data_IF_380060220355
#
_entry.id   IF_380060220355
#
_cell.length_a   1.000
_cell.length_b   1.000
_cell.length_c   1.000
_cell.angle_alpha   90.00
_cell.angle_beta   90.00
_cell.angle_gamma   90.00
#
_symmetry.space_group_name_H-M   'P 1'
#
loop_
_entity.id
_entity.type
_entity.pdbx_description
1 polymer ?
#
# COMPACT_ATOMS: atom_id res chain seq x y z
N UNK A 1 6.91 -11.27 -22.44
CA UNK A 1 6.27 -10.72 -20.84
C UNK A 1 5.70 -11.72 -21.66
N UNK A 2 5.22 -12.29 -19.95
CA UNK A 2 3.69 -13.79 -20.01
C UNK A 2 3.01 -12.99 -19.54
N UNK A 3 1.28 -13.15 -19.41
CA UNK A 3 0.17 -12.66 -18.90
C UNK A 3 -0.65 -13.87 -19.34
N UNK A 4 -0.85 -14.23 -17.60
CA UNK A 4 -1.91 -14.92 -16.64
C UNK A 4 -3.31 -14.53 -16.98
N UNK A 5 -4.34 -14.81 -17.81
CA UNK A 5 -5.76 -14.47 -17.21
C UNK A 5 -5.96 -15.43 -16.21
N UNK A 6 -6.48 -15.24 -14.91
CA UNK A 6 -7.41 -15.78 -14.12
C UNK A 6 -9.24 -15.52 -14.45
N UNK A 7 -9.24 -16.80 -14.79
CA UNK A 7 -10.60 -16.92 -14.79
C UNK A 7 -11.02 -17.79 -13.60
N UNK A 8 -12.16 -17.14 -12.43
CA UNK A 8 -13.11 -17.70 -11.60
C UNK A 8 -14.32 -18.16 -12.37
N UNK A 9 -14.75 -19.45 -12.22
CA UNK A 9 -16.17 -19.91 -12.78
C UNK A 9 -16.85 -20.85 -11.44
N UNK A 10 -18.06 -20.25 -11.53
CA UNK A 10 -19.40 -20.87 -10.59
C UNK A 10 -20.88 -21.07 -11.30
N UNK A 11 -21.20 -22.21 -11.85
CA UNK A 11 -22.58 -21.81 -12.96
C UNK A 11 -22.55 -21.32 -13.85
N UNK A 12 -21.51 -21.15 -14.99
CA UNK A 12 -21.87 -20.07 -15.97
C UNK A 12 -21.65 -21.48 -17.35
N UNK A 13 -22.21 -22.09 -17.30
CA UNK A 13 -22.45 -22.96 -18.33
C UNK A 13 -23.13 -22.60 -19.88
N UNK A 14 -23.83 -21.42 -19.69
CA UNK A 14 -24.25 -20.53 -21.07
C UNK A 14 -23.26 -19.66 -21.08
N UNK A 15 -22.17 -19.30 -20.60
CA UNK A 15 -20.97 -17.96 -20.67
C UNK A 15 -19.65 -18.79 -21.20
N UNK A 16 -19.38 -20.09 -20.13
CA UNK A 16 -18.28 -20.11 -20.44
C UNK A 16 -17.25 -20.72 -21.67
N UNK A 17 -17.76 -21.18 -22.44
CA UNK A 17 -17.52 -21.75 -23.85
C UNK A 17 -16.86 -20.16 -24.52
N UNK A 18 -18.20 -19.10 -24.75
CA UNK A 18 -18.12 -17.72 -25.37
C UNK A 18 -16.64 -17.29 -24.40
N UNK A 19 -16.81 -17.17 -23.50
CA UNK A 19 -15.62 -15.99 -22.57
C UNK A 19 -14.30 -16.91 -23.53
N UNK A 20 -14.09 -18.33 -22.88
CA UNK A 20 -12.54 -18.70 -23.32
C UNK A 20 -12.25 -18.72 -24.81
N UNK A 21 -12.98 -18.24 -25.87
CA UNK A 21 -13.26 -18.46 -27.24
C UNK A 21 -12.64 -16.79 -27.46
N UNK A 22 -13.52 -16.06 -27.13
CA UNK A 22 -12.98 -14.69 -26.85
C UNK A 22 -11.78 -14.40 -26.55
N UNK A 23 -11.14 -15.05 -25.16
CA UNK A 23 -9.53 -15.03 -24.58
C UNK A 23 -8.80 -15.41 -25.44
N UNK A 24 -9.11 -16.96 -26.50
CA UNK A 24 -8.35 -16.97 -27.58
C UNK A 24 -8.25 -16.23 -28.39
N UNK A 25 -8.91 -15.49 -28.70
CA UNK A 25 -9.20 -14.74 -30.09
C UNK A 25 -8.14 -13.15 -29.83
N UNK A 26 -7.65 -12.97 -28.39
CA UNK A 26 -6.85 -12.28 -28.24
C UNK A 26 -5.85 -12.01 -28.57
N UNK A 27 -4.99 -10.79 -29.33
CA UNK A 27 -3.42 -11.17 -29.83
C UNK A 27 -3.10 -10.04 -29.23
N UNK A 28 -1.67 -9.94 -28.55
CA UNK A 28 -1.29 -9.25 -27.49
C UNK A 28 0.21 -9.40 -28.24
N UNK A 29 1.03 -8.24 -28.97
CA UNK A 29 1.89 -8.29 -29.54
C UNK A 29 3.34 -8.42 -28.56
N UNK A 30 4.25 -9.44 -28.81
CA UNK A 30 5.17 -9.46 -27.92
C UNK A 30 5.06 -9.94 -26.35
N UNK A 31 3.80 -10.96 -25.83
CA UNK A 31 3.16 -11.33 -24.70
C UNK A 31 2.82 -12.50 -25.62
N UNK A 32 3.26 -13.90 -24.45
CA UNK A 32 2.45 -15.34 -24.62
C UNK A 32 1.17 -15.15 -23.16
N UNK A 33 0.31 -16.10 -23.35
CA UNK A 33 -0.85 -15.70 -22.86
C UNK A 33 -1.00 -17.16 -21.99
N UNK A 34 -1.55 -17.75 -20.49
CA UNK A 34 -1.39 -19.06 -20.16
C UNK A 34 -3.00 -17.94 -19.75
N UNK A 35 -4.23 -19.09 -19.80
CA UNK A 35 -5.26 -19.30 -19.00
C UNK A 35 -5.53 -20.05 -17.95
N UNK A 36 -6.15 -19.65 -16.47
CA UNK A 36 -6.09 -20.21 -15.13
C UNK A 36 -7.19 -20.27 -14.85
N UNK A 37 -8.68 -21.57 -15.11
CA UNK A 37 -9.63 -21.25 -14.99
C UNK A 37 -9.93 -21.69 -13.48
N UNK A 38 -10.73 -21.53 -12.45
CA UNK A 38 -10.90 -21.50 -11.08
C UNK A 38 -11.90 -22.27 -10.90
N UNK A 39 -12.54 -23.68 -11.45
CA UNK A 39 -13.91 -24.07 -11.01
C UNK A 39 -14.66 -24.27 -9.43
N UNK A 40 -15.16 -23.28 -8.79
CA UNK A 40 -15.85 -23.20 -7.43
C UNK A 40 -16.60 -24.57 -7.42
N UNK A 41 -16.63 -25.80 -7.68
CA UNK A 41 -17.42 -26.50 -7.51
C UNK A 41 -18.85 -26.15 -8.07
N UNK A 42 -18.96 -25.92 -9.54
CA UNK A 42 -20.07 -25.67 -10.38
C UNK A 42 -21.25 -26.90 -10.30
N UNK A 43 -22.14 -27.21 -10.52
CA UNK A 43 -23.09 -27.56 -10.16
C UNK A 43 -23.65 -28.75 -11.80
N UNK A 44 -23.64 -27.41 -12.55
CA UNK A 44 -24.52 -27.37 -14.01
C UNK A 44 -23.57 -27.95 -14.76
N UNK A 45 -23.58 -27.64 -16.01
CA UNK A 45 -22.16 -28.43 -17.11
C UNK A 45 -21.00 -27.72 -17.47
N UNK A 46 -20.84 -26.88 -16.58
CA UNK A 46 -19.78 -26.25 -16.32
C UNK A 46 -18.20 -27.03 -16.78
N UNK A 47 -18.17 -28.14 -15.86
CA UNK A 47 -17.25 -29.14 -15.97
C UNK A 47 -16.78 -29.56 -17.20
N UNK A 48 -17.87 -29.76 -17.93
CA UNK A 48 -17.99 -30.87 -18.90
C UNK A 48 -17.41 -29.68 -20.30
N UNK A 49 -18.01 -28.59 -20.37
CA UNK A 49 -17.72 -27.75 -21.42
C UNK A 49 -15.71 -27.23 -20.76
N UNK A 50 -15.75 -27.20 -19.67
CA UNK A 50 -14.03 -26.72 -19.40
C UNK A 50 -13.03 -28.22 -19.56
N UNK A 51 -13.62 -29.52 -19.83
CA UNK A 51 -13.15 -30.54 -19.87
C UNK A 51 -12.87 -30.68 -21.52
N UNK A 52 -13.72 -30.28 -22.41
CA UNK A 52 -13.30 -29.90 -24.02
C UNK A 52 -12.29 -28.86 -23.98
N UNK A 53 -11.82 -28.16 -23.21
CA UNK A 53 -10.69 -26.77 -23.40
C UNK A 53 -9.24 -27.05 -22.96
N UNK A 54 -9.64 -28.43 -21.74
CA UNK A 54 -8.23 -28.54 -21.30
C UNK A 54 -6.90 -28.50 -22.12
N UNK A 55 -7.17 -28.90 -22.98
CA UNK A 55 -5.55 -28.54 -23.95
C UNK A 55 -5.13 -27.15 -23.69
N UNK A 56 -5.93 -26.21 -23.77
CA UNK A 56 -5.44 -24.59 -23.96
C UNK A 56 -5.45 -23.95 -22.54
N UNK A 57 -5.80 -24.65 -21.14
CA UNK A 57 -6.21 -24.03 -20.34
C UNK A 57 -5.72 -24.92 -18.94
N UNK A 58 -5.59 -24.20 -18.07
CA UNK A 58 -4.78 -24.89 -16.80
C UNK A 58 -6.47 -24.68 -16.00
N UNK A 59 -7.42 -25.94 -15.59
CA UNK A 59 -8.33 -26.25 -14.71
C UNK A 59 -7.68 -26.63 -13.66
N UNK A 60 -8.36 -25.74 -12.33
CA UNK A 60 -8.25 -26.21 -11.03
C UNK A 60 -9.81 -26.11 -10.55
N UNK A 61 -10.11 -27.40 -9.62
CA UNK A 61 -11.64 -27.56 -10.01
C UNK A 61 -11.86 -27.40 -7.99
N UNK A 62 -12.18 -27.16 -6.85
CA UNK A 62 -12.54 -26.61 -6.12
C UNK A 62 -13.85 -27.86 -5.37
N UNK A 63 -13.68 -28.54 -4.20
CA UNK A 63 -14.53 -29.39 -3.37
C UNK A 63 -15.84 -29.25 -3.53
N UNK A 64 -16.00 -27.77 -2.74
CA UNK A 64 -16.85 -27.07 -2.34
C UNK A 64 -16.90 -25.49 -2.96
N UNK A 65 -18.28 -24.94 -2.68
CA UNK A 65 -18.05 -23.47 -3.19
C UNK A 65 -17.25 -22.54 -1.99
N UNK A 66 -16.53 -21.99 -2.62
CA UNK A 66 -15.89 -21.08 -1.46
C UNK A 66 -15.19 -19.39 -1.76
N UNK A 67 -16.36 -19.35 -2.96
CA UNK A 67 -16.64 -17.61 -3.24
C UNK A 67 -15.84 -17.03 -3.96
N UNK A 68 -16.40 -16.17 -4.74
CA UNK A 68 -15.78 -15.84 -6.34
C UNK A 68 -14.18 -15.08 -5.70
N UNK A 69 -13.61 -14.69 -4.83
CA UNK A 69 -12.31 -13.90 -4.14
C UNK A 69 -11.82 -15.12 -3.61
N UNK A 70 -12.25 -16.29 -2.97
CA UNK A 70 -11.23 -17.54 -2.69
C UNK A 70 -10.72 -18.16 -4.34
N UNK A 71 -11.13 -18.21 -5.03
CA UNK A 71 -11.35 -18.55 -6.36
C UNK A 71 -10.24 -17.89 -7.07
N UNK A 72 -10.31 -16.49 -6.61
CA UNK A 72 -9.43 -15.74 -7.34
C UNK A 72 -7.73 -16.13 -6.99
N UNK A 73 -7.96 -15.67 -5.54
CA UNK A 73 -6.66 -16.42 -4.69
C UNK A 73 -6.30 -17.58 -5.01
N UNK A 74 -6.57 -18.49 -5.34
CA UNK A 74 -6.30 -19.81 -5.68
C UNK A 74 -5.65 -19.51 -7.24
N UNK A 75 -6.44 -18.89 -8.19
CA UNK A 75 -6.15 -18.87 -9.72
C UNK A 75 -4.90 -18.21 -9.44
N UNK A 76 -4.76 -17.06 -8.69
CA UNK A 76 -3.27 -16.89 -8.51
C UNK A 76 -2.16 -17.19 -8.28
N UNK A 77 -2.09 -18.37 -7.35
CA UNK A 77 -1.57 -19.30 -6.72
C UNK A 77 -0.90 -19.72 -8.12
N UNK A 78 -1.64 -20.63 -8.67
CA UNK A 78 -1.60 -20.85 -10.09
C UNK A 78 -0.80 -20.13 -11.11
N UNK A 79 -0.88 -19.06 -11.37
CA UNK A 79 -0.84 -17.85 -11.79
C UNK A 79 1.01 -18.34 -12.24
N UNK A 80 1.66 -18.06 -13.48
CA UNK A 80 3.20 -18.06 -13.60
C UNK A 80 3.72 -17.03 -14.49
N UNK A 81 2.56 -15.77 -15.15
CA UNK A 81 2.91 -14.85 -15.64
C UNK A 81 3.82 -13.91 -15.66
N UNK A 82 4.10 -12.64 -15.95
CA UNK A 82 4.74 -11.62 -15.36
C UNK A 82 3.86 -10.58 -14.47
N UNK A 83 2.70 -10.60 -15.51
CA UNK A 83 1.67 -9.87 -14.88
C UNK A 83 0.28 -10.65 -14.95
N UNK A 84 -0.82 -10.35 -14.48
CA UNK A 84 -1.98 -11.03 -14.14
C UNK A 84 -3.15 -10.15 -14.09
N UNK A 85 -4.14 -10.74 -14.85
CA UNK A 85 -5.76 -10.06 -15.07
C UNK A 85 -6.55 -10.96 -14.44
N UNK A 86 -7.50 -10.25 -14.20
CA UNK A 86 -9.23 -11.56 -13.85
C UNK A 86 -9.95 -11.11 -14.71
N UNK A 87 -10.42 -11.96 -15.11
CA UNK A 87 -11.73 -11.86 -15.95
C UNK A 87 -12.91 -13.08 -16.12
N UNK A 88 -13.99 -12.29 -15.38
CA UNK A 88 -15.62 -12.56 -15.00
C UNK A 88 -15.52 -13.74 -16.23
N UNK A 89 -16.65 -14.92 -15.97
CA UNK A 89 -16.86 -15.68 -16.95
C UNK A 89 -18.07 -15.62 -17.54
N UNK A 90 -18.53 -14.14 -17.14
CA UNK A 90 -19.76 -13.79 -17.36
C UNK A 90 -19.86 -13.02 -18.58
N UNK A 91 -19.32 -12.82 -18.81
CA UNK A 91 -19.85 -11.74 -20.23
C UNK A 91 -19.49 -10.50 -20.14
N UNK A 92 -19.37 -9.70 -19.09
CA UNK A 92 -19.92 -8.25 -18.85
C UNK A 92 -18.77 -7.57 -19.07
N UNK A 93 -17.68 -8.33 -19.23
CA UNK A 93 -16.25 -7.16 -19.49
C UNK A 93 -15.93 -8.19 -21.05
N UNK A 94 -14.89 -7.51 -21.78
CA UNK A 94 -15.13 -8.18 -23.24
C UNK A 94 -13.23 -8.52 -23.32
N UNK A 95 -12.98 -9.25 -23.25
CA UNK A 95 -11.71 -9.45 -23.34
C UNK A 95 -10.46 -8.33 -24.53
N UNK A 96 -11.02 -8.56 -25.69
CA UNK A 96 -10.74 -7.29 -26.33
C UNK A 96 -10.34 -6.35 -25.86
N UNK A 97 -10.29 -5.77 -24.57
CA UNK A 97 -10.00 -4.45 -23.86
C UNK A 97 -8.91 -4.93 -23.09
N UNK A 98 -8.39 -6.12 -22.91
CA UNK A 98 -7.28 -6.27 -22.62
C UNK A 98 -5.68 -5.68 -23.00
N UNK A 99 -5.53 -5.86 -24.27
CA UNK A 99 -4.43 -4.87 -24.95
C UNK A 99 -4.59 -3.78 -24.32
N UNK A 100 -5.72 -2.78 -24.17
CA UNK A 100 -5.67 -1.84 -24.18
C UNK A 100 -4.60 -1.50 -22.33
N UNK A 101 -5.20 -2.16 -21.57
CA UNK A 101 -4.83 -2.30 -20.20
C UNK A 101 -3.31 -2.34 -19.98
N UNK A 102 -2.65 -3.18 -21.25
CA UNK A 102 -1.64 -3.43 -21.07
C UNK A 102 -0.81 -2.27 -21.70
N UNK A 103 -1.20 -1.78 -23.16
CA UNK A 103 -0.65 -0.87 -23.28
C UNK A 103 -0.60 0.53 -22.60
N UNK A 104 -1.33 0.63 -21.34
CA UNK A 104 -1.11 1.10 -20.42
C UNK A 104 -0.06 1.57 -19.17
N UNK A 105 0.26 -0.06 -19.10
CA UNK A 105 1.93 -0.38 -18.37
C UNK A 105 2.96 0.93 -18.52
N UNK A 106 2.84 1.19 -17.60
CA UNK A 106 4.69 2.41 -17.54
C UNK A 106 3.76 3.78 -18.00
N UNK A 107 2.76 3.92 -18.03
CA UNK A 107 2.19 5.63 -18.39
C UNK A 107 2.21 6.19 -16.77
N UNK A 108 2.53 6.93 -16.83
CA UNK A 108 3.09 8.15 -15.29
C UNK A 108 3.32 6.83 -14.32
N UNK A 109 4.59 6.47 -14.36
CA UNK A 109 5.39 5.10 -13.97
C UNK A 109 4.09 4.07 -13.08
N UNK A 110 2.95 4.04 -13.60
CA UNK A 110 2.02 2.91 -13.13
C UNK A 110 2.09 1.79 -13.30
N UNK A 111 2.26 0.85 -12.68
CA UNK A 111 2.55 -0.73 -13.25
C UNK A 111 1.22 -1.74 -13.01
N UNK A 112 0.49 -1.06 -12.27
CA UNK A 112 -1.29 -1.38 -12.10
C UNK A 112 -2.21 -0.54 -12.90
N UNK A 113 -3.15 -1.28 -13.48
CA UNK A 113 -4.23 -0.76 -14.17
C UNK A 113 -5.18 -1.33 -14.59
N UNK A 114 -6.41 -0.58 -14.24
CA UNK A 114 -7.73 -0.77 -14.48
C UNK A 114 -8.26 -0.18 -15.43
N UNK A 115 -9.79 -1.29 -15.45
CA UNK A 115 -10.52 -0.85 -16.64
C UNK A 115 -11.32 -0.34 -15.15
N UNK A 116 -11.50 0.88 -15.80
CA UNK A 116 -12.82 1.48 -15.65
C UNK A 116 -13.87 1.83 -16.09
N UNK A 117 -15.28 1.07 -15.87
CA UNK A 117 -16.93 1.55 -16.62
C UNK A 117 -17.00 3.16 -16.26
N UNK A 118 -16.07 3.78 -15.48
CA UNK A 118 -16.62 5.31 -15.60
C UNK A 118 -15.97 6.48 -16.39
N UNK A 119 -15.27 5.88 -17.05
CA UNK A 119 -14.33 6.98 -17.71
C UNK A 119 -14.83 6.95 -19.43
N UNK A 120 -15.94 6.42 -20.18
CA UNK A 120 -16.69 6.04 -21.20
C UNK A 120 -17.66 7.12 -20.59
N UNK A 121 -17.64 7.83 -21.69
CA UNK A 121 -18.89 9.21 -21.34
C UNK A 121 -20.58 8.66 -21.78
N UNK A 122 -20.71 7.33 -22.75
CA UNK A 122 -21.81 6.37 -22.72
C UNK A 122 -22.74 6.43 -22.05
N UNK A 123 -23.81 5.93 -22.52
CA UNK A 123 -25.13 6.13 -21.33
C UNK A 123 -24.62 5.11 -20.88
N UNK A 124 -24.76 5.34 -19.59
CA UNK A 124 -24.35 4.70 -17.63
C UNK A 124 -25.87 3.51 -17.33
N UNK A 125 -25.41 2.36 -17.97
CA UNK A 125 -26.60 1.51 -18.30
C UNK A 125 -26.63 0.56 -16.48
N UNK A 126 -27.69 0.07 -15.71
CA UNK A 126 -27.43 -0.56 -14.35
C UNK A 126 -28.50 0.64 -13.68
N UNK A 127 -28.53 0.03 -12.90
CA UNK A 127 -29.49 -0.18 -11.45
C UNK A 127 -28.87 1.49 -10.49
N UNK A 128 -29.51 2.30 -10.59
CA UNK A 128 -28.88 3.49 -10.00
C UNK A 128 -28.41 3.28 -8.45
N UNK A 129 -29.64 2.32 -7.23
CA UNK A 129 -28.89 2.23 -6.22
C UNK A 129 -26.96 1.81 -6.27
N UNK A 130 -26.93 0.39 -7.38
CA UNK A 130 -25.95 -0.02 -7.49
C UNK A 130 -24.72 0.96 -7.81
N UNK A 131 -25.23 1.61 -8.46
CA UNK A 131 -23.65 2.85 -9.20
C UNK A 131 -23.84 3.82 -8.05
N UNK A 132 -24.78 4.36 -6.89
CA UNK A 132 -24.47 4.51 -6.08
C UNK A 132 -23.57 3.99 -4.80
N UNK A 133 -24.01 2.74 -4.56
CA UNK A 133 -23.00 2.46 -3.97
C UNK A 133 -21.73 1.85 -4.29
N UNK A 134 -21.30 1.93 -5.40
CA UNK A 134 -19.67 1.52 -6.00
C UNK A 134 -19.07 3.06 -5.90
N UNK A 135 -20.19 4.23 -5.89
CA UNK A 135 -19.59 5.33 -6.12
C UNK A 135 -19.14 6.15 -4.40
N UNK A 136 -20.13 5.56 -3.98
CA UNK A 136 -19.88 5.71 -2.27
C UNK A 136 -18.35 5.19 -2.19
N UNK A 137 -18.05 3.45 -2.23
CA UNK A 137 -17.29 2.98 -1.87
C UNK A 137 -15.85 3.41 -2.50
N UNK A 138 -16.00 3.83 -3.92
CA UNK A 138 -14.47 4.72 -4.84
C UNK A 138 -14.35 6.09 -3.94
N UNK A 139 -15.53 6.44 -3.75
CA UNK A 139 -15.33 8.07 -2.95
C UNK A 139 -14.50 7.63 -1.70
N UNK A 140 -15.06 6.69 -0.87
CA UNK A 140 -14.22 6.35 0.24
C UNK A 140 -13.04 5.76 0.19
N UNK A 141 -12.53 5.08 -0.34
CA UNK A 141 -11.34 4.54 -0.86
C UNK A 141 -10.44 5.89 -1.08
N UNK A 142 -10.85 6.73 -1.95
CA UNK A 142 -9.98 7.64 -2.70
C UNK A 142 -9.73 8.49 -1.49
N UNK A 143 -10.95 8.97 -0.83
CA UNK A 143 -10.44 10.05 0.73
C UNK A 143 -9.80 9.12 1.64
N UNK A 144 -9.49 7.75 1.75
CA UNK A 144 -8.61 7.29 2.84
C UNK A 144 -7.33 7.41 2.44
N UNK A 145 -6.77 7.21 1.25
CA UNK A 145 -5.59 6.57 0.43
C UNK A 145 -5.28 7.79 -0.35
N UNK A 146 -6.16 9.21 -1.02
CA UNK A 146 -5.54 9.96 -1.22
C UNK A 146 -5.37 10.06 -2.32
N UNK A 147 -6.12 8.97 -3.38
CA UNK A 147 -6.11 8.64 -4.68
C UNK A 147 -7.57 9.44 -5.33
N UNK A 148 -7.39 9.56 -6.63
CA UNK A 148 -8.58 10.00 -7.61
C UNK A 148 -9.17 9.01 -8.51
N UNK A 149 -8.89 7.67 -8.32
CA UNK A 149 -9.76 6.35 -8.97
C UNK A 149 -11.10 6.58 -9.38
N UNK A 150 -11.79 5.93 -9.89
CA UNK A 150 -13.30 6.22 -10.84
C UNK A 150 -13.87 5.26 -10.53
N UNK A 151 -13.21 3.86 -10.86
CA UNK A 151 -14.00 2.65 -10.66
C UNK A 151 -12.90 1.52 -9.51
N UNK A 152 -13.16 1.46 -8.49
CA UNK A 152 -12.69 0.75 -7.62
C UNK A 152 -12.87 -0.97 -7.26
N UNK A 153 -14.51 -0.57 -7.95
CA UNK A 153 -15.33 -2.35 -8.17
C UNK A 153 -14.81 -2.81 -9.40
N UNK A 154 -14.09 -2.12 -9.98
CA UNK A 154 -14.21 -3.11 -11.73
C UNK A 154 -13.62 -4.72 -11.70
N UNK A 155 -13.71 -5.71 -11.95
CA UNK A 155 -13.06 -6.79 -11.79
C UNK A 155 -11.81 -6.78 -12.96
N UNK A 156 -11.87 -5.78 -13.77
CA UNK A 156 -10.75 -6.05 -15.12
C UNK A 156 -9.43 -4.93 -14.51
N UNK A 157 -8.74 -6.06 -13.10
CA UNK A 157 -7.54 -5.15 -12.98
C UNK A 157 -5.97 -5.85 -13.16
N UNK A 158 -5.36 -5.32 -13.87
CA UNK A 158 -4.05 -5.76 -14.24
C UNK A 158 -3.02 -5.46 -13.45
N UNK A 159 -2.46 -6.18 -13.17
CA UNK A 159 -1.21 -6.15 -12.00
C UNK A 159 -0.15 -7.00 -12.07
N UNK A 160 1.35 -6.49 -11.83
CA UNK A 160 2.59 -7.63 -11.60
C UNK A 160 2.44 -8.84 -10.69
N UNK A 161 2.61 -9.96 -11.14
CA UNK A 161 2.87 -10.90 -10.46
C UNK A 161 3.38 -11.01 -9.10
N UNK A 162 4.19 -10.49 -8.77
CA UNK A 162 4.51 -9.52 -7.66
C UNK A 162 3.74 -9.37 -6.28
N UNK A 163 2.48 -8.71 -7.09
CA UNK A 163 1.50 -8.08 -5.80
C UNK A 163 0.40 -9.08 -5.49
N UNK A 164 0.80 -10.24 -6.04
CA UNK A 164 -0.53 -11.62 -5.52
C UNK A 164 -0.66 -11.86 -4.29
N UNK A 165 0.56 -11.63 -3.49
CA UNK A 165 0.91 -11.69 -2.10
C UNK A 165 -0.10 -11.08 -1.29
N UNK A 166 -0.92 -9.84 -1.87
CA UNK A 166 -1.68 -9.15 -1.22
C UNK A 166 -3.03 -9.67 -1.19
N UNK A 167 -3.36 -10.25 -2.02
CA UNK A 167 -4.51 -10.76 -2.46
C UNK A 167 -5.11 -11.57 -1.30
N UNK A 168 -6.33 -11.34 -0.40
CA UNK A 168 -6.37 -12.24 0.20
C UNK A 168 -7.80 -13.40 0.17
N UNK A 169 -7.90 -14.52 0.64
CA UNK A 169 -8.84 -15.21 0.62
C UNK A 169 -10.71 -14.17 0.98
N UNK A 170 -12.18 -14.92 0.02
CA UNK A 170 -12.93 -14.13 0.66
C UNK A 170 -13.88 -13.94 -0.58
N UNK A 171 -15.19 -13.40 -0.41
CA UNK A 171 -15.92 -13.37 -1.53
C UNK A 171 -15.84 -12.06 -2.55
N UNK A 172 -16.66 -11.33 -2.96
CA UNK A 172 -16.58 -10.09 -3.56
C UNK A 172 -15.42 -8.64 -3.01
N UNK A 173 -15.21 -8.94 -1.80
CA UNK A 173 -14.78 -7.76 -0.81
C UNK A 173 -13.11 -7.87 -0.97
N UNK A 174 -13.31 -9.44 -1.50
CA UNK A 174 -11.47 -9.69 -1.64
C UNK A 174 -10.71 -8.75 -2.78
N UNK A 175 -11.51 -8.53 -3.57
CA UNK A 175 -10.71 -7.06 -4.67
C UNK A 175 -10.89 -5.87 -4.80
N UNK A 176 -11.63 -5.83 -3.43
CA UNK A 176 -11.69 -4.36 -2.68
C UNK A 176 -10.59 -4.38 -1.89
N UNK A 177 -10.09 -5.09 -0.61
CA UNK A 177 -9.31 -5.65 0.36
C UNK A 177 -8.19 -5.67 -0.69
N UNK A 178 -7.73 -6.09 -2.29
CA UNK A 178 -6.74 -5.88 -2.48
C UNK A 178 -6.62 -4.46 -3.26
N UNK A 179 -6.88 -3.79 -3.60
CA UNK A 179 -7.31 -2.48 -4.08
C UNK A 179 -6.23 -1.73 -2.38
N UNK A 180 -7.32 -1.42 -1.75
CA UNK A 180 -7.11 -1.31 -0.56
C UNK A 180 -5.08 -1.46 0.44
N UNK A 181 -4.94 -2.40 -0.51
CA UNK A 181 -3.45 -3.26 0.03
C UNK A 181 -2.28 -2.41 -0.58
N UNK A 182 -2.80 -2.86 -2.21
CA UNK A 182 -1.46 -1.56 -3.17
C UNK A 182 -1.75 0.04 -3.10
N UNK A 183 -2.65 0.44 -2.35
CA UNK A 183 -2.51 1.61 -2.04
C UNK A 183 -2.09 2.03 -1.11
N UNK A 184 -2.61 1.16 0.09
CA UNK A 184 -1.51 1.47 1.52
C UNK A 184 0.29 1.31 0.75
N UNK A 185 0.44 0.44 0.03
CA UNK A 185 1.43 0.30 0.03
C UNK A 185 2.24 1.47 -1.21
N UNK A 186 1.48 2.37 -0.99
CA UNK A 186 1.91 3.87 -2.05
C UNK A 186 1.88 3.47 -3.83
N UNK A 187 1.76 2.25 -4.10
CA UNK A 187 1.52 2.14 -5.54
C UNK A 187 0.52 2.77 -6.19
N UNK A 188 0.95 3.13 -7.21
CA UNK A 188 0.42 4.17 -8.41
C UNK A 188 -0.74 3.25 -9.30
N UNK A 189 -2.16 3.60 -8.99
CA UNK A 189 -3.33 2.36 -10.51
C UNK A 189 -3.47 3.61 -11.09
N UNK A 190 -3.08 3.35 -12.54
CA UNK A 190 -4.00 3.93 -14.16
C UNK A 190 -5.05 3.19 -13.65
N UNK A 191 -6.21 4.31 -14.61
CA UNK A 191 -7.12 3.68 -15.36
C UNK A 191 -7.24 3.85 -16.48
N UNK A 192 -7.72 2.92 -17.21
CA UNK A 192 -8.00 3.10 -19.02
C UNK A 192 -9.76 3.01 -18.55
N UNK A 193 -10.53 3.39 -19.74
CA UNK A 193 -12.50 3.45 -20.11
C UNK A 193 -12.34 1.73 -20.56
N UNK A 194 -13.42 1.06 -20.29
CA UNK A 194 -13.74 -0.31 -20.96
C UNK A 194 -15.49 0.08 -21.15
N UNK A 195 -15.69 -0.72 -21.52
CA UNK A 195 -17.08 -0.84 -22.08
C UNK A 195 -17.48 -2.44 -20.69
N UNK A 196 -18.80 -2.20 -20.45
CA UNK A 196 -19.50 -2.89 -19.50
C UNK A 196 -20.69 -3.31 -20.44
N UNK A 197 -21.12 -4.79 -19.73
CA UNK A 197 -22.40 -4.76 -20.02
C UNK A 197 -22.77 -6.06 -19.20
N UNK A 198 -23.90 -4.86 -18.64
CA UNK A 198 -24.54 -5.73 -17.05
C UNK A 198 -25.63 -6.71 -17.61
N UNK A 199 -25.83 -7.56 -16.77
CA UNK A 199 -26.54 -8.64 -16.68
C UNK A 199 -27.97 -8.18 -16.42
N UNK A 200 -29.10 -8.50 -16.52
CA UNK A 200 -30.47 -8.79 -15.99
C UNK A 200 -30.50 -9.44 -14.74
N UNK A 201 -31.16 -8.44 -13.77
CA UNK A 201 -31.45 -9.69 -12.55
C UNK A 201 -32.22 -11.24 -12.42
N UNK A 202 -33.06 -11.34 -13.64
CA UNK A 202 -33.26 -12.94 -14.34
C UNK A 202 -32.06 -13.62 -14.64
N UNK A 203 -31.10 -13.01 -15.03
CA UNK A 203 -29.67 -13.77 -15.80
C UNK A 203 -28.74 -14.23 -14.32
N UNK A 204 -29.31 -14.24 -13.08
CA UNK A 204 -28.26 -14.58 -12.30
C UNK A 204 -27.82 -13.74 -11.33
N UNK A 205 -28.25 -12.90 -11.49
CA UNK A 205 -26.87 -11.30 -10.36
C UNK A 205 -26.56 -11.76 -8.88
N UNK A 206 -25.37 -11.93 -8.76
CA UNK A 206 -24.63 -12.73 -7.83
C UNK A 206 -24.82 -11.68 -6.69
N UNK A 207 -24.39 -10.47 -6.92
CA UNK A 207 -23.61 -9.66 -5.87
C UNK A 207 -25.31 -8.59 -5.34
N UNK A 208 -25.19 -8.77 -4.04
CA UNK A 208 -26.19 -8.36 -3.21
C UNK A 208 -25.88 -6.92 -2.37
N UNK A 209 -27.02 -6.08 -2.09
CA UNK A 209 -26.23 -4.99 -1.06
C UNK A 209 -25.85 -5.10 -0.04
N UNK A 210 -26.18 -6.42 0.69
CA UNK A 210 -25.09 -6.77 1.97
C UNK A 210 -23.52 -6.46 1.98
N UNK A 211 -23.53 -7.48 0.08
CA UNK A 211 -21.98 -7.25 0.06
C UNK A 211 -21.32 -6.04 -0.06
N UNK A 212 -21.99 -4.78 -0.22
CA UNK A 212 -21.56 -3.64 -0.49
C UNK A 212 -21.15 -2.81 0.70
N UNK A 213 -22.31 -3.42 2.26
CA UNK A 213 -22.06 -3.36 3.37
C UNK A 213 -20.90 -3.74 4.48
N UNK A 214 -20.46 -5.19 4.00
CA UNK A 214 -19.77 -5.77 4.23
C UNK A 214 -18.42 -5.40 3.69
N UNK A 215 -18.27 -5.26 2.57
CA UNK A 215 -16.82 -4.18 1.87
C UNK A 215 -16.28 -3.32 2.79
N UNK A 216 -17.06 -2.13 3.15
CA UNK A 216 -17.20 -0.80 3.84
C UNK A 216 -17.09 -1.68 5.20
N UNK A 217 -17.35 -2.60 5.87
CA UNK A 217 -16.99 -2.59 7.16
C UNK A 217 -15.51 -3.14 7.34
N UNK A 218 -15.43 -3.93 6.50
CA UNK A 218 -14.26 -4.82 6.11
C UNK A 218 -12.91 -3.44 5.92
N UNK A 219 -13.28 -2.89 4.89
CA UNK A 219 -12.27 -2.05 4.50
C UNK A 219 -11.71 -0.55 5.72
N UNK A 220 -12.97 -0.59 6.55
CA UNK A 220 -12.63 -0.06 7.75
C UNK A 220 -12.24 -1.01 8.73
N UNK A 221 -12.28 -1.71 8.98
CA UNK A 221 -11.65 -2.62 9.77
C UNK A 221 -9.91 -2.91 9.18
N UNK A 222 -9.81 -3.16 8.30
CA UNK A 222 -8.59 -3.17 7.46
C UNK A 222 -8.15 -1.99 7.40
N UNK A 223 -8.74 -0.77 7.13
CA UNK A 223 -7.79 0.20 7.81
C UNK A 223 -7.27 0.78 8.99
N UNK A 224 -7.93 0.51 9.86
CA UNK A 224 -7.89 0.18 11.82
C UNK A 224 -6.86 -1.02 12.01
N UNK A 225 -6.81 -2.06 11.56
CA UNK A 225 -6.05 -2.84 11.78
C UNK A 225 -5.00 -3.08 11.26
N UNK A 226 -4.74 -2.48 9.65
CA UNK A 226 -3.62 -2.33 9.64
C UNK A 226 -2.62 -0.90 9.56
N UNK A 227 -3.45 0.17 10.35
CA UNK A 227 -2.77 1.45 10.84
C UNK A 227 -2.22 0.52 12.37
N UNK A 228 -2.17 -0.74 12.61
CA UNK A 228 -1.62 -1.20 13.97
C UNK A 228 -0.98 -2.02 13.55
N UNK A 229 -0.74 -2.92 12.61
CA UNK A 229 0.75 -3.41 11.81
C UNK A 229 1.44 -2.63 11.21
N UNK A 230 3.04 -2.76 11.84
CA UNK A 230 3.95 -2.08 11.55
C UNK A 230 4.16 -2.61 9.86
N UNK A 231 3.92 -1.16 8.91
CA UNK A 231 4.77 -1.57 7.20
C UNK A 231 5.76 -2.51 7.29
N UNK A 232 5.46 -3.70 6.76
CA UNK A 232 6.64 -4.55 6.40
C UNK A 232 7.70 -3.69 6.03
N UNK A 233 8.95 -3.62 6.55
CA UNK A 233 10.16 -2.80 6.34
C UNK A 233 10.54 -3.57 4.91
N UNK A 234 11.22 -2.98 3.82
CA UNK A 234 12.42 -3.05 2.70
C UNK A 234 13.07 -2.48 3.51
N UNK A 235 14.16 -3.57 4.23
CA UNK A 235 15.45 -3.28 5.14
C UNK A 235 16.51 -2.92 3.57
N UNK A 236 16.38 -1.40 3.44
CA UNK A 236 17.38 -1.20 2.72
C UNK A 236 18.88 -0.57 3.89
N UNK A 237 19.55 -1.86 3.43
CA UNK A 237 21.09 -1.53 3.94
C UNK A 237 21.26 -0.19 3.88
N UNK A 238 21.02 0.65 4.88
CA UNK A 238 21.51 1.93 5.12
C UNK A 238 23.24 2.04 5.67
N UNK A 239 23.88 0.89 6.16
CA UNK A 239 24.94 0.91 7.08
C UNK A 239 26.25 1.28 6.44
N UNK A 240 26.18 1.90 5.15
CA UNK A 240 27.24 2.63 4.35
C UNK A 240 26.99 3.97 4.86
N UNK A 241 25.80 4.72 5.46
CA UNK A 241 25.67 5.80 5.20
C UNK A 241 25.61 6.51 6.93
N UNK A 242 25.30 4.79 7.57
CA UNK A 242 25.56 5.49 9.30
C UNK A 242 26.90 5.36 9.81
N UNK A 243 26.66 6.11 10.87
CA UNK A 243 27.99 6.29 11.79
C UNK A 243 28.02 6.70 13.29
N UNK A 244 28.90 6.51 14.54
CA UNK A 244 28.77 6.63 15.46
C UNK A 244 28.73 7.99 15.43
N UNK A 245 27.34 8.52 16.27
CA UNK A 245 26.78 9.35 16.89
C UNK A 245 27.80 10.18 17.55
N UNK A 246 28.56 9.82 18.44
CA UNK A 246 29.49 10.91 19.15
C UNK A 246 30.73 11.21 18.60
N UNK A 247 31.57 9.99 17.47
CA UNK A 247 33.15 10.67 17.05
C UNK A 247 32.89 10.56 15.31
N UNK A 248 31.93 10.51 15.31
CA UNK A 248 31.42 9.92 13.18
C UNK A 248 32.16 9.04 13.08
N UNK A 249 32.95 8.47 13.58
CA UNK A 249 33.64 7.42 12.50
C UNK A 249 32.82 6.29 12.21
N UNK A 250 33.06 5.46 11.30
CA UNK A 250 32.56 4.42 10.80
C UNK A 250 32.22 3.16 11.60
N UNK A 251 31.05 2.64 11.15
CA UNK A 251 30.54 1.74 12.15
C UNK A 251 30.59 0.57 11.89
N UNK A 252 31.29 -0.66 12.57
CA UNK A 252 31.32 -2.02 12.36
C UNK A 252 30.28 -3.22 12.51
N UNK A 253 29.95 -3.71 11.46
CA UNK A 253 28.85 -5.37 12.24
C UNK A 253 29.47 -6.10 12.55
N UNK A 254 29.23 -6.79 13.83
CA UNK A 254 29.03 -7.76 14.72
C UNK A 254 28.12 -8.58 15.39
N UNK A 255 27.91 -9.97 15.82
CA UNK A 255 27.01 -10.77 15.85
C UNK A 255 26.08 -10.28 16.67
N UNK A 256 26.13 -9.29 17.25
CA UNK A 256 24.90 -8.28 18.69
C UNK A 256 24.90 -7.28 18.03
N UNK A 257 25.70 -6.42 17.23
CA UNK A 257 24.87 -5.45 16.73
C UNK A 257 25.67 -4.33 15.99
N UNK A 258 26.29 -3.07 16.28
CA UNK A 258 27.17 -1.99 15.58
C UNK A 258 28.20 -2.28 16.59
N UNK A 259 29.27 -1.24 15.95
CA UNK A 259 30.41 -1.29 16.62
C UNK A 259 31.02 -0.43 16.36
N UNK A 260 31.59 0.75 17.04
CA UNK A 260 32.50 1.45 17.21
C UNK A 260 34.06 1.88 18.00
N UNK A 261 34.87 1.89 17.09
CA UNK A 261 36.09 1.40 17.65
C UNK A 261 36.25 1.89 19.01
N UNK A 262 36.02 3.61 18.96
CA UNK A 262 36.31 4.27 19.89
C UNK A 262 35.35 4.25 21.58
N UNK A 263 33.70 3.94 21.27
CA UNK A 263 32.86 4.51 22.26
C UNK A 263 32.02 2.75 21.97
N UNK A 264 32.40 1.65 21.47
CA UNK A 264 32.04 0.36 21.93
C UNK A 264 30.85 -0.14 21.07
N UNK A 265 30.19 -0.93 21.44
CA UNK A 265 29.00 -1.57 20.94
C UNK A 265 28.12 -0.90 21.31
N UNK A 266 26.99 -0.86 19.96
CA UNK A 266 25.52 -0.44 20.02
C UNK A 266 24.49 -1.87 19.89
N UNK A 267 23.52 -1.58 20.71
CA UNK A 267 22.74 -2.77 20.59
C UNK A 267 21.83 -2.68 19.25
N UNK A 268 21.41 -3.51 19.51
CA UNK A 268 20.13 -3.75 18.14
C UNK A 268 19.08 -4.78 19.20
N UNK A 269 17.87 -3.74 18.87
CA UNK A 269 16.74 -4.14 19.46
C UNK A 269 15.96 -5.48 18.94
N UNK A 270 15.24 -6.36 19.62
CA UNK A 270 14.42 -7.01 18.83
C UNK A 270 13.91 -7.01 17.45
N UNK A 271 13.54 -5.90 17.20
CA UNK A 271 13.16 -5.66 15.94
C UNK A 271 14.46 -5.46 15.33
N UNK A 272 15.48 -5.38 15.19
CA UNK A 272 16.65 -5.27 14.53
C UNK A 272 17.09 -3.73 13.79
N UNK A 273 16.48 -2.95 14.97
CA UNK A 273 16.72 -1.57 14.87
C UNK A 273 18.12 -1.06 15.36
N UNK A 274 18.86 -0.51 14.68
CA UNK A 274 19.80 -0.35 15.56
C UNK A 274 19.57 1.11 17.29
N UNK A 275 20.47 0.70 17.65
CA UNK A 275 20.12 1.86 19.04
C UNK A 275 22.03 2.43 19.53
N UNK A 276 21.14 3.74 18.88
CA UNK A 276 22.20 4.68 18.29
C UNK A 276 22.55 5.68 19.63
N UNK A 277 22.22 5.48 21.15
CA UNK A 277 21.99 6.28 21.88
C UNK A 277 22.75 5.87 23.69
N UNK A 278 22.85 6.47 24.13
CA UNK A 278 23.25 6.16 25.62
C UNK A 278 21.83 5.06 25.87
N UNK A 279 22.83 3.99 26.93
CA UNK A 279 21.93 2.55 27.47
C UNK A 279 20.78 2.94 28.26
N UNK A 280 21.28 4.37 29.22
CA UNK A 280 20.67 4.26 30.17
C UNK A 280 19.66 5.89 29.72
N UNK A 281 19.92 6.49 28.40
CA UNK A 281 18.58 7.54 28.37
C UNK A 281 17.80 6.37 27.13
N UNK A 282 18.13 5.21 26.78
CA UNK A 282 17.31 4.54 25.80
C UNK A 282 16.38 3.96 26.82
N UNK A 283 16.40 3.05 28.30
CA UNK A 283 15.80 2.51 29.03
C UNK A 283 14.97 3.27 29.93
N UNK A 284 15.38 4.60 30.45
CA UNK A 284 14.04 5.77 30.88
C UNK A 284 13.59 5.54 29.59
N UNK A 285 13.88 6.12 28.23
CA UNK A 285 12.51 6.32 27.38
C UNK A 285 11.73 5.50 27.08
N UNK A 286 12.07 4.27 26.96
CA UNK A 286 11.53 2.86 26.72
C UNK A 286 10.72 2.57 28.00
N UNK A 287 10.62 3.17 29.18
CA UNK A 287 10.14 3.17 30.79
C UNK A 287 8.91 4.15 30.53
N UNK A 288 9.38 5.28 30.18
CA UNK A 288 8.54 6.61 30.00
C UNK A 288 7.20 6.20 29.05
N UNK A 289 7.17 5.55 27.98
CA UNK A 289 6.35 5.23 27.14
C UNK A 289 5.30 4.65 27.69
N UNK A 290 5.45 3.84 28.59
CA UNK A 290 4.26 2.70 29.59
C UNK A 290 3.76 3.58 30.85
N UNK A 291 3.50 4.93 30.75
CA UNK A 291 2.95 5.83 32.16
C UNK A 291 1.80 6.55 32.05
N UNK A 292 0.61 6.07 32.53
CA UNK A 292 -0.05 7.32 32.60
C UNK A 292 -0.70 8.57 31.59
N UNK A 293 -0.21 9.37 31.70
CA UNK A 293 -0.98 10.77 30.61
C UNK A 293 -0.46 10.39 29.41
N UNK A 294 0.74 10.09 29.10
CA UNK A 294 1.22 9.41 27.97
C UNK A 294 0.68 8.39 27.22
N UNK A 295 -0.05 7.82 28.07
CA UNK A 295 -0.10 6.24 27.45
C UNK A 295 -1.79 6.71 26.59
N UNK A 296 -3.11 7.85 27.32
CA UNK A 296 -3.70 8.23 26.77
C UNK A 296 -3.51 9.14 25.49
N UNK A 297 -2.54 9.77 25.25
CA UNK A 297 -1.67 10.30 24.32
C UNK A 297 -1.50 9.35 23.13
N UNK A 298 -0.78 8.72 23.77
CA UNK A 298 -0.43 7.60 22.55
C UNK A 298 -1.37 6.77 21.97
N UNK A 299 -2.54 6.23 23.20
CA UNK A 299 -3.99 5.74 22.66
C UNK A 299 -4.69 6.65 21.82
N UNK A 300 -4.29 7.47 21.74
CA UNK A 300 -5.25 8.61 21.13
C UNK A 300 -4.42 8.99 19.52
N UNK A 301 -3.71 8.86 20.02
CA UNK A 301 -2.42 8.79 18.14
C UNK A 301 -2.53 7.34 17.81
N UNK A 302 -2.64 6.42 18.45
CA UNK A 302 -2.91 5.09 17.35
C UNK A 302 -4.27 5.23 16.84
N UNK A 303 -4.95 6.43 16.87
CA UNK A 303 -6.17 6.28 15.98
C UNK A 303 -5.93 7.51 15.46
N UNK A 304 -5.08 7.70 14.28
CA UNK A 304 -4.38 8.63 13.76
C UNK A 304 -5.84 9.81 13.03
N UNK A 305 -7.05 8.85 12.85
CA UNK A 305 -7.83 10.08 11.63
C UNK A 305 -8.53 10.46 13.09
N UNK A 306 -8.89 9.99 14.11
CA UNK A 306 -9.73 10.72 15.32
C UNK A 306 -9.07 11.63 15.69
N UNK A 307 -7.59 11.34 15.87
CA UNK A 307 -6.20 12.52 16.32
C UNK A 307 -6.17 13.88 15.18
N UNK A 308 -6.20 13.74 14.10
CA UNK A 308 -6.14 14.54 12.86
C UNK A 308 -7.35 14.77 12.84
N UNK A 309 -8.57 14.64 13.19
CA UNK A 309 -10.23 14.96 12.55
C UNK A 309 -10.02 15.90 13.96
N UNK A 310 -9.85 15.57 15.60
CA UNK A 310 -9.96 16.37 16.49
C UNK A 310 -9.00 17.82 16.17
N UNK A 311 -7.99 17.60 15.74
CA UNK A 311 -6.57 18.45 15.44
C UNK A 311 -7.26 19.59 14.38
N UNK A 312 -7.74 19.02 12.90
CA UNK A 312 -8.10 19.40 11.88
C UNK A 312 -8.99 20.77 12.67
N UNK A 313 -10.17 20.44 13.05
CA UNK A 313 -11.38 21.20 13.77
C UNK A 313 -11.09 21.83 14.98
N UNK A 314 -9.95 21.40 15.90
CA UNK A 314 -9.52 22.67 16.85
C UNK A 314 -8.26 23.86 16.49
N UNK A 315 -7.40 23.11 15.21
CA UNK A 315 -6.33 24.18 14.78
C UNK A 315 -6.84 24.59 13.21
N UNK A 316 -7.26 24.89 12.68
CA UNK A 316 -7.36 24.58 10.62
C UNK A 316 -6.61 25.19 10.69
N UNK A 317 -5.59 26.08 10.96
CA UNK A 317 -4.44 27.26 10.47
C UNK A 317 -3.29 25.50 9.67
N UNK A 318 -3.44 24.36 10.41
CA UNK A 318 -1.99 23.92 9.96
C UNK A 318 -2.40 22.74 9.15
N UNK A 319 -3.38 23.07 7.97
CA UNK A 319 -3.53 22.52 7.27
C UNK A 319 -3.51 22.53 5.99
N UNK A 320 -2.90 23.78 5.83
CA UNK A 320 -3.33 24.51 4.47
C UNK A 320 -2.13 24.62 3.68
N UNK A 321 -0.90 23.55 3.68
CA UNK A 321 0.52 23.13 3.24
C UNK A 321 0.66 21.41 3.28
N UNK A 322 1.15 21.20 1.90
CA UNK A 322 1.17 20.24 1.74
C UNK A 322 2.22 19.56 2.38
N UNK A 323 2.57 19.78 3.61
CA UNK A 323 3.04 18.94 4.60
C UNK A 323 4.63 18.50 4.26
N UNK A 324 5.49 17.75 5.11
CA UNK A 324 6.65 17.52 5.11
C UNK A 324 7.12 16.27 3.89
N UNK A 325 5.69 15.97 3.11
CA UNK A 325 5.97 15.17 1.59
C UNK A 325 5.89 16.12 0.36
N UNK A 326 5.97 17.29 0.67
CA UNK A 326 6.76 18.17 -0.32
C UNK A 326 8.26 17.87 -1.07
N UNK A 327 9.28 17.25 -0.13
CA UNK A 327 10.40 16.99 -0.24
C UNK A 327 10.51 15.82 -1.47
N UNK A 328 9.48 15.18 -1.30
CA UNK A 328 9.39 13.92 -2.58
C UNK A 328 9.39 14.42 -3.69
N UNK A 329 8.48 15.79 -3.88
CA UNK A 329 8.73 16.25 -5.13
C UNK A 329 10.38 16.99 -5.57
N UNK A 330 11.04 16.96 -4.65
CA UNK A 330 11.90 17.95 -4.95
C UNK A 330 13.55 16.78 -5.08
N UNK A 331 13.45 15.90 -4.62
CA UNK A 331 14.62 14.66 -4.76
C UNK A 331 14.26 13.88 -5.95
N UNK A 332 14.88 12.79 -6.65
CA UNK A 332 14.99 12.39 -7.32
C UNK A 332 14.49 10.56 -6.88
N UNK A 333 13.85 9.53 -7.42
CA UNK A 333 13.35 8.66 -7.26
C UNK A 333 14.62 7.88 -6.62
N UNK A 334 14.55 6.70 -5.73
CA UNK A 334 16.02 6.64 -4.73
C UNK A 334 16.70 7.14 -4.13
N UNK A 335 16.20 8.68 -3.64
CA UNK A 335 17.21 9.49 -2.62
C UNK A 335 17.04 8.80 -0.92
N UNK A 336 17.62 9.49 -0.49
CA UNK A 336 17.41 8.99 1.00
C UNK A 336 17.23 10.45 1.85
N UNK A 337 15.88 10.02 2.46
CA UNK A 337 15.68 11.65 3.36
C UNK A 337 15.04 10.75 4.36
N UNK A 338 15.58 11.62 5.59
CA UNK A 338 15.31 11.23 6.80
C UNK A 338 13.64 12.04 7.44
N UNK A 339 13.35 11.55 8.26
CA UNK A 339 12.53 12.05 9.26
C UNK A 339 12.81 11.86 10.70
N UNK A 340 13.49 13.18 11.32
CA UNK A 340 13.66 13.93 12.63
C UNK A 340 12.74 13.85 13.19
N UNK A 341 12.28 13.04 14.60
CA UNK A 341 11.39 12.92 15.49
C UNK A 341 10.00 12.58 15.26
N UNK A 342 10.54 11.32 13.93
CA UNK A 342 8.98 10.70 13.48
C UNK A 342 8.04 10.85 14.44
N UNK A 343 8.22 10.59 15.92
CA UNK A 343 7.55 9.85 16.36
C UNK A 343 6.75 8.51 16.20
N UNK A 344 5.86 8.25 16.59
CA UNK A 344 4.93 7.06 16.71
C UNK A 344 4.11 6.83 15.08
N UNK A 345 4.39 7.67 14.18
CA UNK A 345 3.51 7.69 13.08
C UNK A 345 5.07 7.64 11.63
N UNK A 346 4.33 7.44 10.47
CA UNK A 346 5.37 7.03 9.26
C UNK A 346 4.54 8.01 8.14
N UNK A 347 5.62 8.99 7.42
CA UNK A 347 5.07 10.12 6.83
C UNK A 347 5.23 9.21 5.33
N UNK A 348 6.14 8.47 5.08
CA UNK A 348 6.11 7.96 4.53
C UNK A 348 7.70 6.64 4.20
N UNK A 349 7.61 5.66 2.83
CA UNK A 349 8.25 4.36 2.91
C UNK A 349 9.62 4.59 2.53
N UNK A 350 9.38 5.78 2.18
CA UNK A 350 10.79 6.84 1.63
C UNK A 350 11.94 7.08 2.36
N UNK A 351 11.09 7.52 3.89
CA UNK A 351 11.72 8.26 4.98
C UNK A 351 12.47 7.04 5.34
N UNK A 352 13.40 7.31 6.43
CA UNK A 352 14.36 6.74 7.52
C UNK A 352 13.44 7.46 8.45
N UNK A 353 12.89 6.72 9.64
CA UNK A 353 12.28 7.42 10.64
C UNK A 353 13.39 7.30 11.58
N UNK A 354 13.79 8.53 12.73
CA UNK A 354 14.86 8.36 13.57
C UNK A 354 14.40 9.45 14.63
N UNK A 355 13.63 8.33 15.76
CA UNK A 355 13.59 9.29 16.77
C UNK A 355 14.12 8.56 18.08
N UNK A 356 14.63 9.57 19.28
CA UNK A 356 14.94 9.26 20.58
C UNK A 356 14.15 8.40 21.32
N UNK A 357 12.51 7.57 21.11
CA UNK A 357 11.51 6.56 21.72
C UNK A 357 11.91 5.80 20.67
N UNK A 358 11.94 4.70 20.91
CA UNK A 358 11.80 3.55 20.11
C UNK A 358 10.54 2.99 20.13
N UNK A 359 9.46 3.56 19.50
CA UNK A 359 8.29 3.47 18.80
C UNK A 359 7.99 2.53 17.37
N UNK A 360 7.33 1.74 16.91
CA UNK A 360 7.33 0.73 16.26
C UNK A 360 7.88 1.34 14.75
N UNK A 361 7.33 2.54 14.33
CA UNK A 361 7.37 2.73 13.17
C UNK A 361 9.08 3.83 12.84
N UNK A 362 9.22 3.98 14.30
CA UNK A 362 11.45 4.57 14.08
C UNK A 362 12.22 3.28 13.53
N UNK A 363 13.26 3.21 12.14
CA UNK A 363 14.44 2.35 11.83
C UNK A 363 15.53 2.87 12.32
N UNK A 364 15.79 3.85 13.59
CA UNK A 364 17.06 4.50 14.28
C UNK A 364 16.72 5.23 15.59
N UNK A 365 16.86 4.22 16.85
CA UNK A 365 16.72 4.87 18.01
C UNK A 365 17.96 5.74 18.27
N UNK A 366 18.22 7.23 18.19
CA UNK A 366 19.12 8.21 18.39
C UNK A 366 18.64 9.69 18.73
N UNK A 367 19.26 10.25 19.12
CA UNK A 367 19.42 11.81 19.77
C UNK A 367 19.77 12.44 18.46
N UNK A 368 18.56 13.74 18.16
CA UNK A 368 18.87 14.73 16.79
C UNK A 368 19.64 15.58 16.66
N UNK A 369 20.27 15.74 18.20
CA UNK A 369 21.42 16.11 18.32
C UNK A 369 22.81 15.55 18.41
N UNK A 370 22.84 14.70 17.67
CA UNK A 370 24.29 13.83 17.57
C UNK A 370 23.59 12.71 16.41
N UNK A 371 23.18 13.54 15.30
CA UNK A 371 22.55 12.07 14.51
C UNK A 371 23.70 10.86 13.39
N UNK A 372 23.48 9.60 13.64
CA UNK A 372 24.17 8.77 13.22
C UNK A 372 24.82 8.91 11.94
N UNK A 373 24.36 9.87 10.68
CA UNK A 373 24.84 10.20 9.83
C UNK A 373 26.01 10.51 9.17
N UNK A 374 26.66 10.50 8.32
CA UNK A 374 28.12 10.86 8.07
C UNK A 374 27.68 11.84 7.35
N UNK A 375 28.40 13.04 6.86
CA UNK A 375 28.30 14.35 6.49
C UNK A 375 27.79 14.29 4.71
N UNK A 376 27.33 14.85 4.19
CA UNK A 376 26.81 15.30 3.15
C UNK A 376 26.53 13.76 2.66
N UNK A 377 25.51 12.79 3.18
CA UNK A 377 25.40 11.87 2.70
C UNK A 377 22.96 11.77 2.35
N UNK A 378 22.65 12.54 3.15
CA UNK A 378 21.47 12.12 2.42
C UNK A 378 21.03 13.20 1.59
N UNK A 379 19.86 13.34 0.59
CA UNK A 379 19.11 14.25 -0.54
C UNK A 379 17.94 15.19 0.10
N UNK A 380 17.84 14.73 1.78
CA UNK A 380 17.15 15.60 2.18
C UNK A 380 16.67 15.09 3.98
N UNK A 381 16.07 16.17 4.96
CA UNK A 381 15.76 15.73 5.76
C UNK A 381 14.40 16.44 6.32
N UNK A 382 13.48 15.90 6.91
CA UNK A 382 12.36 16.70 7.11
C UNK A 382 12.40 16.47 8.72
N UNK A 383 11.49 17.28 9.23
CA UNK A 383 11.36 17.48 10.68
C UNK A 383 10.18 18.23 11.23
N UNK A 384 8.61 17.23 11.55
CA UNK A 384 7.52 18.12 11.99
C UNK A 384 7.34 17.65 13.37
N UNK A 385 6.97 19.67 14.05
CA UNK A 385 6.89 19.29 15.19
C UNK A 385 7.52 18.90 16.56
N UNK A 386 9.08 19.12 16.26
CA UNK A 386 10.34 18.34 16.84
C UNK A 386 10.46 19.65 17.62
N UNK A 387 11.12 20.46 16.89
CA UNK A 387 11.71 21.80 17.55
C UNK A 387 11.39 22.50 18.63
N UNK A 388 9.94 22.49 18.93
CA UNK A 388 9.19 23.00 20.05
C UNK A 388 9.41 22.07 21.37
N UNK A 389 10.00 20.84 21.20
CA UNK A 389 9.68 19.90 22.49
C UNK A 389 11.56 19.51 22.81
N UNK A 390 12.08 20.51 22.10
CA UNK A 390 13.90 19.99 22.84
C UNK A 390 14.15 21.69 22.89
N UNK A 391 15.24 21.16 23.92
CA UNK A 391 16.21 22.12 25.05
C UNK A 391 17.15 22.71 23.87
N UNK A 392 17.84 22.40 23.07
CA UNK A 392 18.25 23.02 22.12
C UNK A 392 17.98 22.89 20.32
N UNK A 393 17.20 23.62 19.91
CA UNK A 393 16.88 23.41 18.72
C UNK A 393 17.93 23.76 17.27
N UNK A 394 18.87 24.47 17.94
CA UNK A 394 19.50 25.02 16.57
C UNK A 394 20.87 23.87 16.60
N UNK A 395 21.62 22.90 17.52
CA UNK A 395 22.03 22.12 17.39
C UNK A 395 21.67 21.19 16.18
N UNK A 396 19.83 20.11 16.82
CA UNK A 396 19.74 19.90 15.41
C UNK A 396 19.03 20.41 13.92
N UNK A 397 19.38 21.91 14.04
CA UNK A 397 19.69 22.37 12.77
C UNK A 397 20.52 22.22 12.04
N UNK A 398 21.88 21.63 12.72
CA UNK A 398 23.29 22.19 12.73
C UNK A 398 23.43 20.42 12.29
N UNK A 399 22.96 19.21 12.74
CA UNK A 399 22.93 18.07 12.42
C UNK A 399 22.31 18.31 11.14
N UNK A 400 21.05 18.49 11.18
CA UNK A 400 20.84 18.58 9.56
C UNK A 400 21.22 19.15 8.50
N UNK A 401 21.65 20.15 8.51
CA UNK A 401 22.76 20.51 7.61
C UNK A 401 23.50 19.66 7.21
N UNK A 402 24.51 19.67 8.17
CA UNK A 402 25.70 19.06 8.31
C UNK A 402 25.50 16.79 7.60
N UNK A 403 24.54 16.48 7.63
CA UNK A 403 23.90 14.87 7.15
C UNK A 403 23.19 15.19 5.52
N UNK A 404 23.07 16.39 5.25
CA UNK A 404 22.13 17.16 4.16
C UNK A 404 23.34 17.35 3.03
N UNK A 405 23.27 16.42 1.91
CA UNK A 405 24.42 16.75 0.78
C UNK A 405 24.10 18.57 0.25
N UNK A 406 25.28 19.69 -0.05
CA UNK A 406 24.99 20.76 -1.07
C UNK A 406 23.79 20.23 -1.72
N UNK A 407 23.29 21.12 -2.56
CA UNK A 407 21.69 20.89 -2.95
C UNK A 407 20.70 20.48 -2.40
N UNK A 408 20.41 19.57 -1.44
CA UNK A 408 19.66 18.83 -0.61
C UNK A 408 18.76 19.96 -0.30
N UNK A 409 17.41 19.00 0.41
CA UNK A 409 16.71 19.81 0.93
C UNK A 409 16.31 19.52 2.46
N UNK A 410 16.20 20.52 3.36
CA UNK A 410 15.51 20.78 4.78
C UNK A 410 14.29 20.93 4.62
N UNK A 411 13.25 20.70 5.39
CA UNK A 411 11.98 20.89 5.52
C UNK A 411 11.87 20.80 7.06
N UNK A 412 11.17 22.14 7.67
CA UNK A 412 10.86 21.70 9.02
C UNK A 412 9.89 22.34 9.20
N UNK A 413 8.62 22.19 10.07
CA UNK A 413 7.34 22.56 10.57
C UNK A 413 7.19 22.94 12.10
N UNK A 414 7.18 24.01 12.77
CA UNK A 414 6.89 24.44 13.84
C UNK A 414 5.95 24.99 14.08
N UNK A 415 4.72 24.94 14.82
CA UNK A 415 3.59 25.56 15.62
C UNK A 415 3.95 26.83 16.04
N UNK A 416 3.58 27.75 15.16
CA UNK A 416 4.03 29.46 15.42
C UNK A 416 3.11 29.57 17.04
N UNK A 417 1.89 29.69 17.48
CA UNK A 417 1.73 29.65 18.29
C UNK A 417 1.11 28.12 19.51
N UNK A 418 1.98 27.74 20.51
CA UNK A 418 2.10 26.50 21.36
C UNK A 418 1.57 27.21 22.92
N UNK A 419 0.56 27.11 23.69
CA UNK A 419 0.57 27.48 24.90
C UNK A 419 1.32 27.08 25.59
N UNK A 420 2.44 27.90 26.37
CA UNK A 420 3.31 27.20 27.80
C UNK A 420 2.57 26.07 28.00
N UNK A 421 3.85 25.21 28.05
CA UNK A 421 3.73 24.42 29.11
C UNK A 421 4.13 24.58 30.63
#
# INVERSE_FOLDING_TARGET
MKLSIVVPVYNEEKTIDEILSRIFAVKIPGWTMEVVVIDDASSDKTPQILKKHAHKIKVVTHKENRGKGTAVAHGLKEATGDYIIIQDADLEYHPREIPFLIAAIGKNDAHIVYGSRNLHHEKKEGFIFQRFGVWLITKLINWMYGTRLTDVWTCYKLFPASLKKHFVQGGFEAELLFTAAILRDGRTIAEVPISHAPRDASEGKKIRYRDGFRAIQLLLADKLINIRRPKARETNDHSHIICCPFCKAGLFKNPDGLMCKVHGPFAIDTSHRPILIEKEVYEKNSLQHKSGVTWLKSFLKQWPYLYHTVWHYACPALMLVNGPRMILDKVSEGSVVIDVGSGPERLGREFINMDVFPFPEVDIVCDATKMPFKNDTLDGAVSESLFEHVPDAYLIACEMVRVVKPGGYIYVSAPFIHPYH
#
